data_IF_228897071413
#
_entry.id   IF_228897071413
#
_cell.length_a   1.000
_cell.length_b   1.000
_cell.length_c   1.000
_cell.angle_alpha   90.00
_cell.angle_beta   90.00
_cell.angle_gamma   90.00
#
_symmetry.space_group_name_H-M   'P 1'
#
loop_
_entity.id
_entity.type
_entity.pdbx_description
1 polymer ?
#
# COMPACT_ATOMS: atom_id res chain seq x y z
N UNK A 1 -3.02 7.97 -18.62
CA UNK A 1 -2.72 7.86 -17.12
C UNK A 1 -1.25 7.76 -17.12
N UNK A 2 -0.28 8.78 -16.29
CA UNK A 2 1.39 8.82 -16.64
C UNK A 2 1.80 7.90 -15.30
N UNK A 3 2.88 6.68 -16.18
CA UNK A 3 3.34 5.91 -15.31
C UNK A 3 4.30 6.35 -14.61
N UNK A 4 5.23 7.58 -15.29
CA UNK A 4 6.20 8.38 -14.61
C UNK A 4 5.60 9.34 -13.33
N UNK A 5 3.96 9.44 -13.04
CA UNK A 5 3.19 9.64 -11.73
C UNK A 5 3.08 8.63 -10.76
N UNK A 6 3.96 7.43 -11.04
CA UNK A 6 3.56 6.53 -9.74
C UNK A 6 5.02 6.24 -9.34
N UNK A 7 4.91 5.72 -8.07
CA UNK A 7 5.91 5.68 -6.90
C UNK A 7 6.87 4.20 -7.90
N UNK A 8 7.61 3.97 -7.65
CA UNK A 8 8.60 2.37 -7.90
C UNK A 8 7.49 1.51 -7.48
N UNK A 9 7.53 1.27 -6.57
CA UNK A 9 6.73 0.12 -5.62
C UNK A 9 5.08 -0.32 -6.84
N UNK A 10 4.22 1.08 -7.21
CA UNK A 10 3.51 0.72 -7.87
C UNK A 10 3.79 0.27 -9.32
N UNK A 11 5.13 0.54 -10.02
CA UNK A 11 5.24 0.19 -11.42
C UNK A 11 5.97 -0.89 -11.14
N UNK A 12 6.31 -1.31 -10.24
CA UNK A 12 6.75 -2.83 -9.68
C UNK A 12 5.71 -3.61 -9.71
N UNK A 13 4.83 -3.40 -9.00
CA UNK A 13 3.69 -3.85 -9.17
C UNK A 13 2.53 -4.37 -10.30
N UNK A 14 2.43 -3.38 -11.32
CA UNK A 14 2.09 -2.72 -12.64
C UNK A 14 3.10 -4.07 -13.29
N UNK A 15 4.61 -4.01 -13.52
CA UNK A 15 5.23 -4.85 -13.96
C UNK A 15 4.72 -6.33 -13.74
N UNK A 16 4.96 -6.70 -12.23
CA UNK A 16 4.45 -8.06 -11.85
C UNK A 16 3.09 -8.56 -12.27
N UNK A 17 2.14 -7.59 -12.52
CA UNK A 17 0.45 -7.83 -12.96
C UNK A 17 0.56 -8.25 -14.36
N UNK A 18 1.55 -7.84 -15.35
CA UNK A 18 1.63 -8.20 -16.38
C UNK A 18 2.38 -9.78 -16.50
N UNK A 19 3.10 -10.46 -15.32
CA UNK A 19 3.64 -11.65 -15.33
C UNK A 19 2.82 -12.28 -15.15
N UNK A 20 1.72 -12.53 -14.35
CA UNK A 20 0.55 -12.74 -13.75
C UNK A 20 -0.58 -12.74 -14.88
N UNK A 21 -0.73 -11.76 -15.67
CA UNK A 21 -1.47 -11.67 -16.93
C UNK A 21 -1.11 -13.38 -17.73
N UNK A 22 0.11 -13.26 -17.91
CA UNK A 22 0.63 -14.47 -18.74
C UNK A 22 0.91 -15.76 -18.58
N UNK A 23 0.98 -15.95 -17.08
CA UNK A 23 0.78 -17.21 -16.38
C UNK A 23 -0.51 -17.49 -16.20
N UNK A 24 -1.39 -16.54 -16.32
CA UNK A 24 -2.98 -16.84 -16.64
C UNK A 24 -3.84 -17.06 -18.05
N UNK A 25 -2.69 -16.79 -19.07
CA UNK A 25 -3.18 -16.79 -20.35
C UNK A 25 -4.50 -15.13 -20.80
N UNK A 26 -4.22 -14.08 -20.22
CA UNK A 26 -5.15 -12.98 -20.24
C UNK A 26 -4.07 -11.91 -21.29
N UNK A 27 -5.33 -11.29 -21.98
CA UNK A 27 -4.50 -10.31 -22.82
C UNK A 27 -4.72 -9.24 -21.76
N UNK A 28 -5.92 -8.78 -21.04
CA UNK A 28 -5.44 -7.79 -20.11
C UNK A 28 -4.96 -7.88 -18.82
N UNK A 29 -4.61 -6.60 -17.98
CA UNK A 29 -3.91 -6.36 -16.71
C UNK A 29 -5.34 -6.51 -15.81
N UNK A 30 -5.81 -7.35 -15.33
CA UNK A 30 -7.25 -7.84 -14.63
C UNK A 30 -6.77 -6.93 -13.35
N UNK A 31 -7.63 -6.40 -12.73
CA UNK A 31 -7.71 -5.80 -11.36
C UNK A 31 -7.07 -6.61 -10.59
N UNK A 32 -7.30 -7.88 -9.95
CA UNK A 32 -6.91 -9.11 -9.43
C UNK A 32 -5.14 -9.52 -9.51
N UNK A 33 -5.25 -9.23 -11.12
CA UNK A 33 -3.61 -9.61 -11.11
C UNK A 33 -2.50 -8.51 -10.57
N UNK A 34 -3.39 -6.68 -10.17
CA UNK A 34 -2.80 -5.61 -9.72
C UNK A 34 -2.72 -5.46 -8.37
N UNK A 35 -3.70 -6.23 -7.63
CA UNK A 35 -4.03 -6.45 -6.46
C UNK A 35 -3.40 -7.55 -5.44
N UNK A 36 -2.54 -8.26 -6.12
CA UNK A 36 -1.93 -9.81 -5.96
C UNK A 36 -0.83 -9.12 -6.49
N UNK A 37 -0.16 -8.87 -7.47
CA UNK A 37 0.95 -8.24 -7.45
C UNK A 37 1.21 -7.04 -6.26
N UNK A 38 0.86 -6.18 -5.89
CA UNK A 38 0.50 -5.02 -4.64
C UNK A 38 1.38 -6.18 -3.85
N UNK A 39 0.58 -6.99 -3.40
CA UNK A 39 0.68 -8.00 -2.25
C UNK A 39 1.84 -8.66 -1.56
N UNK A 40 2.21 -9.53 -3.13
CA UNK A 40 3.63 -10.22 -3.25
C UNK A 40 4.86 -9.26 -3.28
N UNK A 41 5.11 -7.95 -3.38
CA UNK A 41 5.71 -6.86 -2.97
C UNK A 41 7.04 -7.72 -1.89
N UNK A 42 8.46 -7.70 -2.05
CA UNK A 42 9.11 -7.39 -1.14
C UNK A 42 8.76 -6.28 -0.27
N UNK A 43 8.73 -6.66 1.11
CA UNK A 43 8.62 -5.47 1.96
C UNK A 43 7.00 -4.69 1.57
N UNK A 44 5.96 -5.05 1.09
CA UNK A 44 5.00 -4.56 0.86
C UNK A 44 3.90 -3.51 1.76
N UNK A 45 4.39 -2.08 1.75
CA UNK A 45 3.42 -1.66 2.68
C UNK A 45 1.97 -1.91 2.35
N UNK A 46 1.61 -2.17 0.98
CA UNK A 46 0.04 -2.81 1.01
C UNK A 46 -0.10 -4.11 2.21
N UNK A 47 0.71 -4.69 1.75
CA UNK A 47 0.46 -6.20 2.71
C UNK A 47 0.53 -5.63 4.13
N UNK A 48 0.85 -4.96 4.48
CA UNK A 48 1.71 -4.57 5.75
C UNK A 48 0.42 -3.81 6.53
N UNK A 49 -0.22 -3.33 5.80
CA UNK A 49 -1.15 -2.41 6.29
C UNK A 49 -2.51 -3.45 6.58
N UNK A 50 -2.90 -4.18 5.17
CA UNK A 50 -4.13 -5.45 5.54
C UNK A 50 -3.82 -6.48 7.04
N UNK A 51 -2.51 -7.05 7.03
CA UNK A 51 -1.84 -7.89 8.30
C UNK A 51 -2.05 -6.59 9.45
N UNK A 52 -1.92 -5.67 9.48
CA UNK A 52 -2.06 -4.75 10.80
C UNK A 52 -3.38 -4.45 11.41
N UNK A 53 -4.39 -4.46 9.98
CA UNK A 53 -5.90 -4.69 9.97
C UNK A 53 -6.43 -6.07 10.16
N UNK A 54 -5.49 -6.70 10.73
CA UNK A 54 -5.89 -8.38 11.11
C UNK A 54 -6.41 -9.31 9.55
N UNK A 55 -6.25 -8.58 8.55
CA UNK A 55 -6.90 -9.05 7.45
C UNK A 55 -6.17 -10.35 6.96
N UNK A 56 -6.41 -11.80 6.80
CA UNK A 56 -5.41 -12.83 6.39
C UNK A 56 -5.42 -12.63 4.52
N UNK A 57 -4.12 -12.09 4.57
CA UNK A 57 -3.40 -11.78 2.98
C UNK A 57 -3.34 -13.40 2.43
N UNK A 58 -3.05 -14.03 2.64
CA UNK A 58 -2.44 -15.34 2.05
C UNK A 58 -3.94 -15.84 1.40
N UNK A 59 -5.68 -16.28 2.39
CA UNK A 59 -6.87 -15.94 1.76
C UNK A 59 -7.04 -15.06 0.47
N UNK A 60 -6.77 -13.96 0.80
CA UNK A 60 -7.48 -12.62 0.57
C UNK A 60 -6.60 -13.12 -1.47
N UNK A 61 -5.06 -13.25 -1.51
CA UNK A 61 -4.42 -13.17 -2.55
C UNK A 61 -4.99 -15.16 -3.38
N UNK A 62 -5.34 -15.94 -2.39
CA UNK A 62 -5.94 -17.29 -2.97
C UNK A 62 -7.20 -16.43 -4.10
N UNK A 63 -8.19 -15.57 -3.40
CA UNK A 63 -9.53 -15.11 -3.75
C UNK A 63 -9.14 -14.32 -5.38
N UNK A 64 -8.11 -14.40 -5.00
CA UNK A 64 -7.71 -13.45 -6.64
C UNK A 64 -7.26 -14.25 -7.35
N UNK A 65 -6.62 -15.52 -7.01
CA UNK A 65 -6.00 -16.45 -7.95
C UNK A 65 -7.61 -17.56 -8.40
N UNK A 66 -8.31 -17.76 -7.40
CA UNK A 66 -9.48 -18.19 -8.07
C UNK A 66 -10.14 -17.17 -8.69
N UNK A 67 -10.16 -16.35 -9.18
CA UNK A 67 -11.13 -15.40 -9.53
C UNK A 67 -10.16 -14.97 -10.84
N UNK A 68 -8.88 -14.83 -11.04
CA UNK A 68 -8.46 -14.89 -12.47
C UNK A 68 -7.73 -16.21 -12.96
N UNK A 69 -8.72 -17.25 -12.31
CA UNK A 69 -8.44 -19.07 -13.35
C UNK A 69 -10.18 -18.61 -13.65
N UNK A 70 -10.74 -17.85 -13.73
CA UNK A 70 -12.22 -18.07 -14.18
C UNK A 70 -12.21 -16.85 -15.32
N UNK A 71 -11.49 -16.03 -15.72
CA UNK A 71 -11.13 -15.43 -17.18
C UNK A 71 -10.93 -16.21 -18.08
N UNK A 72 -11.31 -15.91 -19.38
CA UNK A 72 -11.50 -15.83 -20.78
C UNK A 72 -10.21 -16.05 -21.44
N UNK A 73 -9.14 -17.06 -21.44
CA UNK A 73 -8.08 -17.33 -21.60
C UNK A 73 -7.89 -17.11 -23.50
N UNK A 74 -6.71 -16.75 -23.37
CA UNK A 74 -6.42 -16.23 -24.94
C UNK A 74 -4.94 -17.01 -25.23
N UNK A 75 -5.14 -18.04 -26.59
CA UNK A 75 -4.29 -18.84 -26.88
C UNK A 75 -3.50 -18.95 -28.36
N UNK A 76 -2.44 -18.48 -28.64
CA UNK A 76 -1.88 -18.44 -30.20
C UNK A 76 -0.37 -18.01 -29.86
N UNK A 77 0.32 -18.06 -31.29
CA UNK A 77 1.38 -17.99 -31.60
C UNK A 77 1.87 -16.71 -31.28
N UNK A 78 1.09 -15.29 -31.28
CA UNK A 78 1.61 -13.77 -31.42
C UNK A 78 0.76 -13.17 -30.43
N UNK A 79 -0.07 -13.70 -29.13
CA UNK A 79 -0.57 -13.68 -28.49
C UNK A 79 0.28 -13.10 -27.53
N UNK A 80 0.04 -11.66 -27.07
CA UNK A 80 0.89 -10.38 -26.18
C UNK A 80 0.11 -10.48 -24.48
N UNK A 81 0.43 -11.13 -24.14
CA UNK A 81 -0.14 -11.13 -22.37
C UNK A 81 0.00 -9.95 -21.94
N UNK A 82 -1.10 -9.27 -21.06
CA UNK A 82 -0.96 -7.68 -20.38
C UNK A 82 -0.85 -6.75 -21.34
N UNK A 83 -1.30 -6.70 -22.01
CA UNK A 83 -0.80 -5.67 -23.34
C UNK A 83 -2.40 -4.52 -23.08
N UNK A 84 -3.35 -4.81 -22.52
CA UNK A 84 -4.31 -3.44 -22.24
C UNK A 84 -4.30 -3.64 -20.74
N UNK A 85 -5.18 -2.60 -20.23
CA UNK A 85 -5.77 -3.09 -19.08
C UNK A 85 -6.98 -2.71 -18.98
N UNK A 86 -7.42 -3.75 -18.12
CA UNK A 86 -8.63 -3.96 -18.46
C UNK A 86 -10.03 -2.47 -17.85
N UNK A 87 -10.81 -2.42 -18.11
CA UNK A 87 -11.67 -1.43 -17.56
C UNK A 87 -12.07 -1.41 -16.19
N UNK A 88 -12.10 -2.16 -15.17
CA UNK A 88 -12.03 -2.46 -13.65
C UNK A 88 -10.92 -1.84 -13.37
N UNK A 89 -9.45 -2.42 -13.96
CA UNK A 89 -8.20 -1.84 -13.26
C UNK A 89 -8.02 -0.33 -13.89
N UNK A 90 -8.08 -0.04 -15.16
CA UNK A 90 -8.48 1.48 -15.06
C UNK A 90 -9.38 2.60 -14.01
N UNK A 91 -10.58 1.86 -13.82
CA UNK A 91 -11.26 2.44 -12.91
C UNK A 91 -10.87 2.66 -11.35
N UNK A 92 -9.78 1.77 -11.14
CA UNK A 92 -9.11 1.43 -9.85
C UNK A 92 -8.26 2.68 -9.48
N UNK A 93 -7.14 2.66 -10.93
CA UNK A 93 -6.07 3.29 -11.47
C UNK A 93 -6.47 5.31 -11.12
N UNK A 94 -7.85 4.75 -11.47
CA UNK A 94 -8.28 6.38 -11.95
C UNK A 94 -9.43 6.82 -10.07
N UNK A 95 -9.04 6.23 -9.57
CA UNK A 95 -9.53 6.66 -8.03
C UNK A 95 -8.28 6.42 -7.55
N UNK A 96 -7.64 5.83 -7.52
CA UNK A 96 -5.96 6.22 -6.69
C UNK A 96 -5.35 7.46 -7.12
N UNK A 97 -5.50 7.87 -8.37
CA UNK A 97 -5.29 9.17 -8.44
C UNK A 97 -6.25 10.63 -7.71
N UNK A 98 -7.34 10.08 -7.60
CA UNK A 98 -8.50 10.72 -6.94
C UNK A 98 -7.82 10.98 -5.55
N UNK A 99 -7.49 10.14 -5.26
CA UNK A 99 -6.85 9.65 -3.27
C UNK A 99 -5.91 10.95 -3.71
N UNK A 100 -4.75 10.33 -4.58
CA UNK A 100 -3.28 10.80 -4.42
C UNK A 100 -3.63 12.78 -4.61
N UNK A 101 -4.66 13.07 -5.52
CA UNK A 101 -4.78 14.47 -5.31
C UNK A 101 -5.55 15.21 -4.16
N UNK A 102 -6.23 14.48 -3.28
CA UNK A 102 -7.01 14.42 -2.36
C UNK A 102 -5.89 14.89 -0.76
N UNK A 103 -4.89 13.97 -1.06
CA UNK A 103 -4.08 14.00 0.26
C UNK A 103 -3.12 14.99 -0.53
N UNK A 104 -3.29 15.84 -1.66
CA UNK A 104 -1.68 16.63 -1.79
C UNK A 104 -0.75 16.07 -2.52
N UNK A 105 -0.91 14.59 -2.59
CA UNK A 105 0.71 13.88 -2.95
C UNK A 105 1.09 14.76 -4.52
N UNK A 106 2.24 13.78 -5.04
CA UNK A 106 2.72 14.20 -6.45
C UNK A 106 2.64 12.82 -7.41
N UNK A 107 2.54 11.88 -6.20
CA UNK A 107 3.08 10.40 -6.69
C UNK A 107 1.60 9.56 -6.42
N UNK A 108 1.32 8.26 -7.63
CA UNK A 108 0.15 7.15 -6.75
C UNK A 108 0.94 6.37 -6.00
N UNK A 109 0.98 6.09 -4.79
CA UNK A 109 1.40 5.31 -4.01
C UNK A 109 0.72 3.93 -3.62
N UNK A 110 1.06 2.89 -2.64
CA UNK A 110 0.34 2.10 -2.62
C UNK A 110 -0.90 1.84 -1.29
N UNK A 111 -1.00 3.04 -0.74
CA UNK A 111 -2.20 3.41 -0.05
C UNK A 111 -3.30 4.16 -0.60
N UNK A 112 -2.79 5.12 -1.69
CA UNK A 112 -3.99 5.07 -2.81
C UNK A 112 -4.16 3.64 -3.43
N UNK A 113 -3.77 3.23 -3.89
CA UNK A 113 -4.11 1.83 -4.54
C UNK A 113 -4.94 0.92 -3.50
N UNK A 114 -4.38 0.52 -2.34
CA UNK A 114 -5.47 0.09 -1.01
C UNK A 114 -6.58 0.87 -0.91
N UNK A 115 -6.88 2.64 -0.72
CA UNK A 115 -7.66 3.18 -1.01
C UNK A 115 -8.42 3.03 -1.98
N UNK A 116 -8.30 2.71 -3.01
CA UNK A 116 -8.97 2.69 -4.33
C UNK A 116 -9.80 1.23 -4.35
N UNK A 117 -8.78 0.25 -4.35
CA UNK A 117 -9.14 -0.90 -3.95
C UNK A 117 -10.74 -1.44 -3.50
N UNK A 118 -10.50 -0.85 -1.71
CA UNK A 118 -11.61 -0.58 -1.12
C UNK A 118 -13.19 -0.14 -1.60
N UNK A 119 -12.63 0.93 -2.59
CA UNK A 119 -13.36 1.35 -2.84
C UNK A 119 -14.75 0.39 -4.45
N UNK A 120 -13.59 0.25 -4.97
CA UNK A 120 -13.83 -0.41 -6.40
C UNK A 120 -13.89 -1.76 -6.44
N UNK A 121 -13.59 -2.45 -6.13
CA UNK A 121 -12.98 -3.93 -6.07
C UNK A 121 -13.99 -4.56 -4.76
N UNK A 122 -15.07 -5.41 -5.28
CA UNK A 122 -15.83 -6.49 -4.57
C UNK A 122 -14.82 -7.44 -3.60
N UNK A 123 -14.02 -7.53 -3.92
CA UNK A 123 -13.20 -9.07 -2.87
C UNK A 123 -12.24 -8.08 -1.72
N UNK A 124 -11.85 -7.01 -3.07
CA UNK A 124 -11.46 -6.45 -1.45
C UNK A 124 -12.52 -5.60 -0.15
N UNK A 125 -13.53 -5.33 -1.05
CA UNK A 125 -14.43 -5.00 0.05
C UNK A 125 -15.05 -6.03 1.13
N UNK A 126 -15.40 -7.12 0.43
CA UNK A 126 -15.91 -8.19 1.18
C UNK A 126 -14.50 -9.05 2.40
N UNK A 127 -13.28 -8.67 1.86
CA UNK A 127 -12.49 -9.27 2.87
C UNK A 127 -12.59 -7.75 3.58
N UNK A 128 -12.05 -6.80 3.21
CA UNK A 128 -12.09 -5.89 4.59
C UNK A 128 -13.20 -5.65 5.50
N UNK A 129 -14.44 -6.07 5.11
CA UNK A 129 -16.05 -5.49 5.81
C UNK A 129 -15.80 -4.32 6.33
N UNK A 130 -16.14 -4.55 7.54
CA UNK A 130 -15.84 -3.29 8.70
C UNK A 130 -14.60 -3.13 8.94
N UNK A 131 -13.61 -3.04 8.30
CA UNK A 131 -12.17 -2.78 8.69
C UNK A 131 -11.89 -2.14 7.90
N UNK A 132 -12.70 -0.80 7.53
CA UNK A 132 -11.97 -0.01 6.61
C UNK A 132 -11.95 1.24 7.09
N UNK A 133 -12.56 1.59 8.57
CA UNK A 133 -11.66 2.75 9.40
C UNK A 133 -10.26 2.24 10.26
N UNK A 134 -10.55 1.37 10.40
CA UNK A 134 -8.86 0.76 10.93
C UNK A 134 -8.02 0.81 9.96
N UNK A 135 -8.27 0.50 8.91
CA UNK A 135 -6.95 0.68 7.47
C UNK A 135 -6.62 2.03 7.54
N UNK A 136 -8.37 2.91 7.47
CA UNK A 136 -7.81 4.34 7.25
C UNK A 136 -6.60 5.58 8.39
N UNK A 137 -7.11 4.77 9.39
CA UNK A 137 -6.04 5.18 11.00
C UNK A 137 -5.35 4.92 10.43
N UNK A 138 -4.46 3.03 10.06
CA UNK A 138 -3.36 2.89 10.07
C UNK A 138 -2.61 3.52 8.95
N UNK A 139 -3.30 3.58 7.95
CA UNK A 139 -2.81 4.55 6.43
C UNK A 139 -2.44 6.05 7.20
N UNK A 140 -3.24 6.75 8.09
CA UNK A 140 -3.13 8.11 8.68
C UNK A 140 -1.81 8.24 9.38
N UNK A 141 -1.61 6.59 10.37
CA UNK A 141 -0.16 6.59 11.42
C UNK A 141 0.81 6.60 10.69
N UNK A 142 1.10 5.17 9.59
CA UNK A 142 2.19 5.45 8.52
C UNK A 142 2.72 6.63 8.30
N UNK A 143 1.52 7.00 7.30
CA UNK A 143 1.84 8.44 6.44
C UNK A 143 2.57 9.30 7.37
N UNK A 144 1.89 9.55 8.86
CA UNK A 144 2.61 10.39 10.02
C UNK A 144 2.36 12.05 9.75
N UNK A 145 1.83 12.32 8.78
CA UNK A 145 1.48 14.17 8.08
C UNK A 145 2.45 14.01 6.70
N UNK A 146 3.15 13.49 6.26
CA UNK A 146 4.57 13.69 5.35
C UNK A 146 3.11 13.90 3.61
N UNK A 147 3.67 13.68 3.21
CA UNK A 147 3.28 13.77 1.36
C UNK A 147 3.90 13.79 0.74
N UNK A 148 3.92 12.26 -0.07
CA UNK A 148 4.22 11.36 -1.34
C UNK A 148 5.40 12.21 -2.14
N UNK A 149 6.09 13.05 -2.16
CA UNK A 149 6.76 13.84 -3.13
C UNK A 149 7.87 13.34 -3.91
N UNK A 150 8.05 12.37 -3.71
CA UNK A 150 9.58 11.62 -4.52
C UNK A 150 8.85 10.41 -4.83
N UNK A 151 9.18 9.13 -5.58
CA UNK A 151 8.98 8.15 -6.29
C UNK A 151 9.43 6.76 -5.15
N UNK A 152 9.97 7.04 -4.44
CA UNK A 152 10.42 5.80 -3.37
C UNK A 152 9.71 6.24 -1.74
N UNK A 153 8.71 7.08 -1.41
CA UNK A 153 8.18 7.16 0.16
C UNK A 153 8.09 6.01 0.81
N UNK A 154 7.94 4.71 0.26
CA UNK A 154 7.69 3.58 0.78
C UNK A 154 8.88 3.13 1.51
N UNK A 155 10.19 3.06 1.57
CA UNK A 155 11.17 3.08 2.27
C UNK A 155 11.20 3.64 2.86
N UNK A 156 10.74 4.92 2.76
CA UNK A 156 10.69 5.56 4.44
C UNK A 156 9.74 5.52 5.69
N UNK A 157 8.64 5.48 5.11
CA UNK A 157 7.78 4.83 5.87
C UNK A 157 8.36 3.53 7.26
N UNK A 158 9.05 2.78 5.92
CA UNK A 158 9.09 1.39 6.36
C UNK A 158 11.00 1.93 7.33
N UNK A 159 11.45 2.25 7.25
CA UNK A 159 12.99 2.95 7.94
C UNK A 159 11.90 3.27 8.91
N UNK A 160 11.38 4.32 9.53
CA UNK A 160 10.67 4.75 10.53
C UNK A 160 10.39 3.56 11.18
N UNK A 161 9.43 2.40 10.99
CA UNK A 161 9.56 1.57 11.84
C UNK A 161 9.89 0.09 12.14
N UNK A 162 10.57 0.60 10.75
CA UNK A 162 11.71 -1.00 11.08
C UNK A 162 13.01 -0.75 12.65
N UNK A 163 13.27 0.94 12.37
CA UNK A 163 14.40 1.22 13.01
C UNK A 163 13.69 2.48 13.85
N UNK A 164 12.94 3.30 13.74
CA UNK A 164 12.34 4.06 14.88
C UNK A 164 11.79 3.60 15.80
N UNK A 165 12.21 4.18 17.03
CA UNK A 165 11.48 3.32 18.29
C UNK A 165 10.31 4.82 18.69
N UNK A 166 9.21 4.47 18.72
CA UNK A 166 8.02 5.29 19.68
C UNK A 166 8.39 5.47 21.26
N UNK A 167 9.28 6.08 21.26
CA UNK A 167 9.94 6.69 22.65
C UNK A 167 8.64 7.31 23.46
N UNK A 168 7.67 7.71 22.76
CA UNK A 168 6.26 8.28 23.91
C UNK A 168 5.83 6.93 24.12
N UNK A 169 5.21 6.38 23.30
CA UNK A 169 4.39 5.04 23.41
C UNK A 169 5.42 3.92 24.25
N UNK A 170 6.99 3.66 24.34
CA UNK A 170 7.56 3.36 25.67
C UNK A 170 7.47 3.67 26.83
N UNK A 171 7.65 5.32 26.59
CA UNK A 171 7.22 5.98 28.27
C UNK A 171 6.10 5.52 28.70
N UNK A 172 4.51 5.18 27.99
CA UNK A 172 3.31 5.09 28.00
C UNK A 172 3.00 3.35 28.95
N UNK A 173 3.79 2.64 28.39
CA UNK A 173 4.06 1.42 28.37
C UNK A 173 4.95 0.68 29.84
N UNK A 174 5.80 1.97 30.19
CA UNK A 174 6.45 1.71 31.12
C UNK A 174 7.66 1.46 30.94
N UNK A 175 8.22 0.98 29.60
CA UNK A 175 9.88 0.21 29.19
C UNK A 175 10.69 1.16 29.68
N UNK A 176 10.48 2.65 29.76
CA UNK A 176 11.54 3.15 29.84
C UNK A 176 11.79 3.83 31.40
N UNK A 177 13.39 3.08 31.40
CA UNK A 177 13.75 3.50 32.73
C UNK A 177 13.39 5.17 33.30
N UNK A 178 13.40 5.34 34.29
CA UNK A 178 12.79 6.81 34.79
C UNK A 178 14.37 7.65 34.94
N UNK A 179 14.32 8.47 34.05
CA UNK A 179 15.64 9.60 34.18
C UNK A 179 15.70 10.30 35.62
N UNK A 180 16.61 10.02 36.13
CA UNK A 180 17.07 10.93 37.81
C UNK A 180 18.07 11.67 37.51
N UNK A 181 17.94 12.66 37.99
CA UNK A 181 19.56 13.25 38.19
C UNK A 181 19.73 14.30 37.07
N UNK A 182 18.88 14.79 35.98
CA UNK A 182 19.16 15.32 35.14
C UNK A 182 17.96 16.57 34.58
N UNK A 183 17.74 16.74 35.60
CA UNK A 183 16.86 18.39 35.15
C UNK A 183 17.22 19.22 34.67
N UNK A 184 18.66 19.37 34.34
CA UNK A 184 18.85 20.77 33.73
C UNK A 184 18.89 20.35 32.50
N UNK A 185 19.90 19.21 32.29
CA UNK A 185 19.96 19.13 30.37
C UNK A 185 18.45 19.04 30.11
N UNK A 186 17.31 18.49 30.94
CA UNK A 186 15.68 17.91 30.54
C UNK A 186 15.16 19.17 29.82
N UNK A 187 15.44 20.64 31.34
CA UNK A 187 14.93 21.76 31.23
C UNK A 187 15.78 22.53 29.57
N UNK A 188 16.69 22.05 29.43
CA UNK A 188 17.43 22.46 28.21
C UNK A 188 16.95 22.11 26.96
N UNK A 189 16.96 21.04 26.53
CA UNK A 189 16.51 20.56 25.64
C UNK A 189 15.02 20.44 25.10
N UNK A 190 14.06 20.86 26.40
CA UNK A 190 12.69 21.85 26.06
C UNK A 190 12.61 22.78 25.47
N UNK A 191 13.46 23.81 26.08
CA UNK A 191 13.88 25.09 25.65
C UNK A 191 14.72 24.99 24.24
N UNK A 192 15.37 24.33 23.89
CA UNK A 192 15.66 23.74 22.13
C UNK A 192 14.74 23.72 21.34
N UNK A 193 13.81 22.54 21.88
CA UNK A 193 12.62 22.12 21.14
C UNK A 193 11.36 22.83 21.24
N UNK A 194 10.82 23.65 22.40
CA UNK A 194 10.18 24.76 21.81
C UNK A 194 10.18 26.26 21.79
N UNK A 195 11.35 26.18 20.99
CA UNK A 195 12.04 27.40 20.07
C UNK A 195 11.09 27.05 18.27
#
# INVERSE_FOLDING_TARGET
>A
MDINQMTYAVQGALQKAVAYSKEYELQNIEVEALLKAAMNENDSLFKSILERANIDVDQLIKAYDNQLSHYPTVQGDNVQYGQYISAKTNELLDKAEKYMKSYEDEFISMEHILRAAIDTDETTQKWVGNKVEVIKEIITKVRGGNHVTSQNPEVNYEALEKYGRDLVEEVRQGKMDPVIGRDEEIRNTIRILSR
#
